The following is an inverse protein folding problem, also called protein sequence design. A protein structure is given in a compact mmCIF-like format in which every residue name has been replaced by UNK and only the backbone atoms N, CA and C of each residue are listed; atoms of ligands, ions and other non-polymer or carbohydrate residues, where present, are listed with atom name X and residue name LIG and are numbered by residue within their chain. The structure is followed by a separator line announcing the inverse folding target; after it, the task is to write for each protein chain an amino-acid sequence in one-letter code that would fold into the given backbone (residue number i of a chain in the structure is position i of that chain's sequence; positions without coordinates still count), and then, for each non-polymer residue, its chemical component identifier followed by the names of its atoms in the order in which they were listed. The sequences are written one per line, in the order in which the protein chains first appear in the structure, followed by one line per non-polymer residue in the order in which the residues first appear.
data_IF_367085398092
#
_entry.id   IF_367085398092
#
_cell.length_a   1.000
_cell.length_b   1.000
_cell.length_c   1.000
_cell.angle_alpha   90.00
_cell.angle_beta   90.00
_cell.angle_gamma   90.00
#
_symmetry.space_group_name_H-M   'P 1'
#
loop_
_entity.id
_entity.type
_entity.pdbx_description
1 polymer ?
#
# COMPACT_ATOMS: atom_id res chain seq x y z
N UNK A 1 0.41 3.96 8.00
CA UNK A 1 -0.63 4.25 6.97
C UNK A 1 -0.06 3.99 5.58
N UNK A 2 -0.84 3.29 4.75
CA UNK A 2 -0.45 2.99 3.38
C UNK A 2 -0.99 4.06 2.45
N UNK A 3 -0.09 4.76 1.76
CA UNK A 3 -0.48 5.83 0.84
C UNK A 3 -1.18 5.25 -0.39
N UNK A 4 -2.30 5.89 -0.78
CA UNK A 4 -3.07 5.46 -1.93
C UNK A 4 -3.48 3.99 -1.81
N UNK A 5 -3.71 3.54 -0.56
CA UNK A 5 -4.09 2.14 -0.33
C UNK A 5 -3.09 1.21 -1.02
N UNK A 6 -1.85 1.22 -0.52
CA UNK A 6 -0.78 0.42 -1.11
C UNK A 6 -1.20 -1.04 -1.26
N UNK A 7 -0.88 -1.58 -2.43
CA UNK A 7 -1.20 -2.96 -2.75
C UNK A 7 -0.25 -3.88 -1.99
N UNK A 8 -0.58 -5.18 -1.95
CA UNK A 8 0.26 -6.13 -1.23
C UNK A 8 1.69 -6.13 -1.78
N UNK A 9 1.85 -5.65 -3.02
CA UNK A 9 3.17 -5.57 -3.65
C UNK A 9 4.08 -4.65 -2.85
N UNK A 10 3.58 -3.45 -2.53
CA UNK A 10 4.34 -2.48 -1.76
C UNK A 10 4.28 -2.79 -0.27
N UNK A 11 3.09 -3.18 0.19
CA UNK A 11 2.89 -3.51 1.60
C UNK A 11 2.94 -5.02 1.82
#
# INVERSE_FOLDING_TARGET
YRQSSATSSFG
#
